data_IF_309879162169
#
_entry.id   IF_309879162169
#
_cell.length_a   1.000
_cell.length_b   1.000
_cell.length_c   1.000
_cell.angle_alpha   90.00
_cell.angle_beta   90.00
_cell.angle_gamma   90.00
#
_symmetry.space_group_name_H-M   'P 1'
#
loop_
_entity.id
_entity.type
_entity.pdbx_description
1 polymer ?
#
# COMPACT_ATOMS: atom_id res chain seq x y z
N UNK A 1 -16.68 -0.69 -11.44
CA UNK A 1 -16.37 -0.63 -10.26
C UNK A 1 -16.37 -1.20 -9.19
N UNK A 2 -15.30 -2.13 -8.22
CA UNK A 2 -16.61 -2.62 -7.06
C UNK A 2 -16.51 -2.00 -5.92
N UNK A 3 -17.18 -2.02 -4.98
CA UNK A 3 -16.98 -0.98 -3.75
C UNK A 3 -16.21 -1.01 -2.77
N UNK A 4 -15.30 -1.57 -2.60
CA UNK A 4 -14.12 -1.43 -2.16
C UNK A 4 -13.03 -0.72 -3.04
N UNK A 5 -12.67 -1.03 -4.00
CA UNK A 5 -12.06 0.02 -5.09
C UNK A 5 -12.67 1.38 -5.06
N UNK A 6 -14.31 1.89 -5.02
CA UNK A 6 -14.75 2.85 -5.19
C UNK A 6 -14.58 3.69 -3.80
N UNK A 7 -14.42 3.17 -2.57
CA UNK A 7 -13.69 3.77 -1.60
C UNK A 7 -12.42 3.62 -1.25
N UNK A 8 -11.88 2.96 -1.80
CA UNK A 8 -10.28 3.52 -1.41
C UNK A 8 -9.61 4.36 -2.60
N UNK A 9 -10.50 4.47 -3.44
CA UNK A 9 -9.96 5.80 -4.17
C UNK A 9 -10.72 7.26 -4.15
N UNK A 10 -11.79 7.22 -3.60
CA UNK A 10 -12.28 8.18 -2.99
C UNK A 10 -10.96 8.29 -1.98
N UNK A 11 -10.87 7.59 -1.18
CA UNK A 11 -10.17 8.20 0.10
C UNK A 11 -8.27 8.82 -0.59
N UNK A 12 -7.75 7.84 -1.41
CA UNK A 12 -6.94 8.61 -2.10
C UNK A 12 -7.42 9.73 -2.76
N UNK A 13 -7.70 10.13 -3.35
CA UNK A 13 -8.66 11.23 -4.16
C UNK A 13 -8.39 12.38 -2.99
N UNK A 14 -8.86 11.85 -1.76
CA UNK A 14 -8.99 12.81 -0.82
C UNK A 14 -7.80 13.16 -0.12
N UNK A 15 -6.82 12.21 0.06
CA UNK A 15 -5.61 11.83 0.73
C UNK A 15 -4.39 13.13 0.05
N UNK A 16 -4.72 12.86 -1.75
CA UNK A 16 -3.86 13.91 -2.24
C UNK A 16 -3.85 15.29 -2.07
N UNK A 17 -4.87 15.92 -1.80
CA UNK A 17 -4.92 17.35 -1.23
C UNK A 17 -4.05 17.84 -0.23
N UNK A 18 -3.94 16.85 0.72
CA UNK A 18 -2.96 17.28 2.00
C UNK A 18 -2.20 15.67 2.16
N UNK A 19 -0.94 15.18 1.56
CA UNK A 19 -0.79 13.95 1.28
C UNK A 19 0.21 13.70 2.67
N UNK A 20 0.46 14.46 3.36
CA UNK A 20 1.15 14.10 4.12
C UNK A 20 0.75 13.88 5.36
N UNK A 21 -0.04 15.13 5.84
CA UNK A 21 -1.24 14.94 6.89
C UNK A 21 -2.23 13.40 7.15
N UNK A 22 -2.56 13.29 5.55
CA UNK A 22 -3.78 12.10 5.55
C UNK A 22 -2.59 10.61 5.13
N UNK A 23 -1.28 10.78 5.50
CA UNK A 23 -0.76 9.33 5.30
C UNK A 23 -0.66 8.00 6.10
N UNK A 24 -0.67 8.53 7.35
CA UNK A 24 -0.53 7.99 8.10
C UNK A 24 -2.02 7.17 8.59
N UNK A 25 -3.28 8.20 8.34
CA UNK A 25 -4.58 7.78 8.68
C UNK A 25 -5.35 6.99 7.15
N UNK A 26 -4.46 7.21 6.44
CA UNK A 26 -5.20 6.57 5.21
C UNK A 26 -4.67 4.92 5.48
N UNK A 27 -3.26 4.96 5.97
CA UNK A 27 -2.18 3.47 6.59
C UNK A 27 -3.18 2.63 7.16
N UNK A 28 -3.70 3.64 8.26
CA UNK A 28 -4.40 2.71 9.52
C UNK A 28 -6.61 2.50 8.54
N UNK A 29 -6.58 3.39 7.81
CA UNK A 29 -7.71 2.92 7.31
C UNK A 29 -7.53 1.30 6.04
N UNK A 30 -6.38 1.05 5.47
CA UNK A 30 -6.29 0.23 4.54
C UNK A 30 -6.12 -1.03 5.51
N UNK A 31 -5.56 -0.86 7.00
CA UNK A 31 -4.93 -1.86 7.88
C UNK A 31 -6.82 -2.46 8.14
N UNK A 32 -7.81 -1.43 8.59
CA UNK A 32 -9.10 -1.83 8.51
C UNK A 32 -9.69 -2.69 7.48
N UNK A 33 -9.30 -1.98 6.63
CA UNK A 33 -9.96 -2.89 5.13
C UNK A 33 -9.24 -4.38 4.77
N UNK A 34 -8.12 -4.39 4.98
CA UNK A 34 -7.34 -5.82 5.14
C UNK A 34 -7.73 -6.74 6.18
N UNK A 35 -8.13 -6.08 7.35
CA UNK A 35 -8.53 -6.62 8.53
C UNK A 35 -9.89 -7.54 8.32
N UNK A 36 -11.42 -6.39 7.11
CA UNK A 36 -12.23 -6.58 7.19
C UNK A 36 -11.89 -7.63 5.55
N UNK A 37 -11.04 -8.35 5.43
CA UNK A 37 -10.83 -9.23 4.34
C UNK A 37 -11.37 -8.93 3.18
N UNK A 38 -11.20 -7.30 2.71
CA UNK A 38 -11.54 -6.47 1.61
C UNK A 38 -10.27 -6.09 0.73
N UNK A 39 -9.34 -5.98 1.01
CA UNK A 39 -8.03 -5.79 0.74
C UNK A 39 -6.69 -7.11 1.09
N UNK A 40 -5.95 -7.23 0.28
CA UNK A 40 -4.60 -7.69 0.72
C UNK A 40 -3.70 -6.84 0.65
N UNK A 41 -2.75 -7.03 1.64
CA UNK A 41 -1.30 -6.48 0.96
C UNK A 41 -0.79 -7.28 -0.05
N UNK A 42 -0.25 -6.77 -1.14
CA UNK A 42 -0.15 -7.89 -2.15
C UNK A 42 1.83 -8.00 -2.25
N UNK A 43 1.99 -6.61 -1.64
CA UNK A 43 3.96 -6.63 -2.03
C UNK A 43 4.21 -5.05 -1.21
N UNK A 44 4.93 -5.15 -0.14
CA UNK A 44 4.90 -4.49 0.85
C UNK A 44 7.06 -4.44 0.85
N UNK A 45 7.49 -2.96 1.75
CA UNK A 45 8.43 -3.05 2.06
C UNK A 45 8.24 -3.00 3.30
N UNK A 46 7.49 -3.35 4.33
CA UNK A 46 6.99 -3.84 5.74
C UNK A 46 5.91 -3.82 6.06
N UNK A 47 5.49 -4.59 7.08
CA UNK A 47 3.54 -4.48 7.42
C UNK A 47 3.48 -3.27 7.77
N UNK A 48 1.90 -3.06 7.39
CA UNK A 48 1.75 -1.51 7.69
C UNK A 48 1.57 -1.25 8.88
N UNK A 49 1.60 -2.30 9.77
CA UNK A 49 1.86 -1.44 11.34
C UNK A 49 2.91 -1.20 11.41
N UNK A 50 4.38 -1.50 10.83
CA UNK A 50 5.38 -0.97 11.14
C UNK A 50 5.71 0.58 10.43
N UNK A 51 5.20 0.88 9.56
CA UNK A 51 4.92 2.19 8.43
C UNK A 51 5.55 3.60 9.54
N UNK A 52 4.74 3.42 10.37
CA UNK A 52 5.27 4.79 11.23
C UNK A 52 6.19 5.24 12.08
N UNK A 53 6.68 3.85 12.39
CA UNK A 53 7.98 3.46 13.16
C UNK A 53 9.57 4.00 11.95
N UNK A 54 8.88 2.73 10.58
CA UNK A 54 9.93 3.23 9.84
C UNK A 54 9.99 4.69 9.43
N UNK A 55 8.91 5.43 8.88
CA UNK A 55 9.10 6.78 8.83
C UNK A 55 9.67 7.58 9.82
N UNK A 56 9.30 7.56 10.99
CA UNK A 56 9.84 7.92 12.42
C UNK A 56 11.33 7.88 12.41
N UNK A 57 11.61 6.91 12.66
CA UNK A 57 13.17 6.79 13.23
C UNK A 57 14.21 6.35 11.53
N UNK A 58 13.43 6.66 10.37
CA UNK A 58 14.45 6.91 9.03
C UNK A 58 15.22 5.63 8.81
N UNK A 59 14.38 4.54 9.44
CA UNK A 59 14.91 3.39 9.04
C UNK A 59 15.34 3.14 7.27
N UNK A 60 14.78 3.65 6.45
CA UNK A 60 14.61 3.65 4.98
C UNK A 60 13.86 4.68 4.96
N UNK A 61 14.46 5.18 3.35
CA UNK A 61 14.36 6.31 2.78
C UNK A 61 12.83 6.51 1.88
N UNK A 62 12.21 5.09 1.40
CA UNK A 62 11.22 5.40 0.88
C UNK A 62 10.59 3.82 1.89
N UNK A 63 9.25 4.21 2.10
CA UNK A 63 8.19 2.81 2.35
C UNK A 63 7.35 2.69 0.78
N UNK A 64 7.10 1.33 0.32
CA UNK A 64 5.96 1.28 -0.64
C UNK A 64 5.13 -0.12 0.05
N UNK A 65 3.98 0.06 -0.74
CA UNK A 65 2.95 -0.75 -0.53
C UNK A 65 2.14 -0.89 -1.94
N UNK A 66 1.65 -2.19 -2.18
CA UNK A 66 0.88 -2.65 -3.17
C UNK A 66 -0.38 -3.26 -2.58
N UNK A 67 -1.18 -2.76 -2.91
CA UNK A 67 -2.13 -3.24 -2.44
C UNK A 67 -3.09 -4.08 -3.62
N UNK A 68 -3.59 -4.92 -3.08
CA UNK A 68 -5.13 -6.30 -4.14
C UNK A 68 -6.51 -6.02 -3.47
N UNK A 69 -7.38 -5.34 -4.41
CA UNK A 69 -8.98 -5.79 -3.87
C UNK A 69 -8.71 -6.93 -4.38
N UNK A 70 -9.54 -8.30 -3.08
CA UNK A 70 -9.97 -9.46 -2.93
C UNK A 70 -10.75 -9.71 -4.16
N UNK A 71 -12.07 -9.01 -4.04
CA UNK A 71 -12.98 -9.09 -5.03
C UNK A 71 -12.77 -8.81 -6.45
N UNK A 72 -12.22 -7.49 -6.65
CA UNK A 72 -12.16 -7.78 -8.18
C UNK A 72 -10.44 -7.98 -8.80
N UNK A 73 -10.04 -7.86 -7.68
CA UNK A 73 -8.44 -8.12 -8.79
C UNK A 73 -7.62 -6.38 -8.50
N UNK A 74 -8.32 -5.45 -8.62
CA UNK A 74 -7.23 -4.38 -8.88
C UNK A 74 -6.19 -3.92 -8.08
N UNK A 75 -5.30 -3.36 -8.87
CA UNK A 75 -4.27 -2.70 -7.89
C UNK A 75 -4.26 -1.33 -7.11
N UNK A 76 -3.52 -1.36 -6.24
CA UNK A 76 -2.93 0.05 -6.08
C UNK A 76 -1.84 0.39 -5.11
N UNK A 77 -1.74 1.60 -5.20
CA UNK A 77 -0.05 1.94 -4.80
C UNK A 77 0.13 2.60 -3.90
N UNK A 78 0.54 2.66 -2.59
CA UNK A 78 0.59 4.08 -1.77
C UNK A 78 1.90 3.63 -1.34
N UNK A 79 2.42 5.22 -1.25
CA UNK A 79 3.93 4.81 -0.44
C UNK A 79 4.48 6.02 -0.31
N UNK A 80 5.45 6.41 0.77
CA UNK A 80 6.38 7.49 1.27
C UNK A 80 7.82 7.66 0.85
N UNK A 81 8.21 8.76 1.08
CA UNK A 81 9.68 9.10 1.21
C UNK A 81 9.52 10.12 2.11
N UNK A 82 10.75 9.81 3.05
CA UNK A 82 10.73 10.64 4.27
C UNK A 82 11.16 12.03 3.94
N UNK A 83 11.71 12.28 3.03
CA UNK A 83 12.04 13.74 2.21
C UNK A 83 10.89 13.84 1.31
N UNK A 84 10.15 13.20 0.77
CA UNK A 84 9.46 13.66 -0.95
C UNK A 84 7.66 13.21 -0.38
N UNK A 85 6.92 14.25 -1.52
CA UNK A 85 5.40 13.52 -0.77
C UNK A 85 4.88 12.75 -0.97
N UNK A 86 4.12 11.86 -0.22
CA UNK A 86 3.52 10.43 -0.25
C UNK A 86 2.70 10.53 -1.19
N UNK A 87 2.93 9.34 -2.06
CA UNK A 87 1.83 8.92 -3.41
C UNK A 87 1.01 7.82 -3.40
N UNK A 88 -0.35 8.06 -3.36
CA UNK A 88 -1.12 7.45 -3.81
C UNK A 88 -1.86 7.13 -5.14
N UNK A 89 -1.78 5.93 -5.80
CA UNK A 89 -2.02 6.02 -7.01
C UNK A 89 -3.07 4.67 -7.05
N UNK A 90 -3.76 4.49 -8.39
CA UNK A 90 -4.85 3.17 -8.90
C UNK A 90 -3.88 2.67 -9.85
N UNK A 91 -3.19 1.34 -10.05
CA UNK A 91 -2.33 0.16 -11.08
C UNK A 91 -3.37 -0.04 -11.88
N UNK A 92 -3.60 0.18 -13.11
CA UNK A 92 -3.73 -0.28 -14.33
C UNK A 92 -3.61 -1.71 -14.65
N UNK A 93 -2.52 -1.89 -14.42
CA UNK A 93 -1.82 -3.26 -15.14
C UNK A 93 -0.47 -3.08 -13.78
N UNK A 94 -0.62 -4.79 -13.42
CA UNK A 94 0.63 -5.11 -12.45
C UNK A 94 1.89 -4.81 -12.95
N UNK A 95 2.02 -5.56 -14.39
CA UNK A 95 3.01 -5.74 -15.13
C UNK A 95 3.76 -4.16 -15.37
N UNK A 96 3.28 -3.63 -15.20
CA UNK A 96 3.78 -2.05 -15.48
C UNK A 96 4.68 -1.77 -13.90
N UNK A 97 4.27 -2.40 -12.90
CA UNK A 97 5.13 -1.60 -11.38
C UNK A 97 5.99 -2.81 -11.44
N UNK A 98 7.00 -1.88 -10.86
CA UNK A 98 8.49 -2.96 -10.36
C UNK A 98 8.60 -3.47 -8.79
N UNK A 99 7.90 -4.91 -8.90
CA UNK A 99 7.83 -5.27 -7.58
C UNK A 99 9.05 -5.96 -6.92
N UNK A 100 9.94 -6.18 -7.91
CA UNK A 100 11.28 -7.28 -8.05
C UNK A 100 12.27 -6.27 -7.01
N UNK A 101 12.52 -4.67 -7.54
CA UNK A 101 13.73 -4.12 -6.34
C UNK A 101 12.27 -3.74 -5.07
N UNK A 102 11.77 -4.03 -4.45
CA UNK A 102 11.34 -3.93 -3.10
C UNK A 102 12.56 -4.11 -2.10
N UNK A 103 12.49 -3.73 -0.73
CA UNK A 103 13.59 -3.26 0.22
C UNK A 103 12.78 -4.33 1.14
N UNK A 104 11.87 -4.71 1.20
CA UNK A 104 11.17 -5.45 2.15
C UNK A 104 10.57 -6.79 0.99
N UNK A 105 9.84 -7.71 1.97
CA UNK A 105 9.35 -8.94 1.27
C UNK A 105 8.10 -9.39 2.01
N UNK A 106 6.71 -8.84 2.05
CA UNK A 106 5.89 -8.43 2.98
C UNK A 106 4.51 -8.79 1.97
N UNK A 107 3.80 -9.51 2.16
CA UNK A 107 2.44 -9.56 1.27
C UNK A 107 2.55 -10.72 0.61
N UNK A 108 1.20 -10.90 -0.02
CA UNK A 108 1.06 -12.10 -0.43
C UNK A 108 1.70 -13.20 -1.69
N UNK A 109 2.58 -11.72 -2.34
CA UNK A 109 3.31 -12.14 -3.46
C UNK A 109 4.63 -13.01 -3.22
N UNK A 110 4.99 -12.70 -1.92
CA UNK A 110 6.01 -13.46 -1.30
C UNK A 110 5.91 -14.94 -0.13
N UNK A 111 4.46 -14.84 -0.03
CA UNK A 111 4.32 -16.07 0.77
C UNK A 111 3.95 -17.35 0.00
N UNK A 112 3.30 -17.10 -1.13
CA UNK A 112 3.47 -18.54 -2.59
C UNK A 112 5.16 -19.11 -2.37
N UNK A 113 6.01 -18.40 -2.14
CA UNK A 113 7.32 -18.31 -2.59
C UNK A 113 8.40 -19.54 -1.36
N UNK A 114 7.25 -19.62 0.22
CA UNK A 114 8.13 -20.36 0.95
C UNK A 114 7.45 -21.95 0.92
N UNK A 115 6.56 -22.21 -0.09
CA UNK A 115 6.19 -23.97 -0.29
C UNK A 115 6.66 -24.57 -1.18
N UNK A 116 8.32 -24.33 -1.55
CA UNK A 116 8.73 -25.19 -2.68
C UNK A 116 10.48 -25.53 -1.51
#
# INVERSE_FOLDING_TARGET
MCKSCFVLRELFTAAISDAHQKYIPTISFIKEMIKQQRLELYAGDCPLEEVARHLSEEIHYTVRHYLRCKSCKQYFFIGACIRGTPIYKTIESINDVNVKNMWGNYGSLYETKRST
#
